data_IF_827036138895
#
_entry.id   IF_827036138895
#
_cell.length_a   1.000
_cell.length_b   1.000
_cell.length_c   1.000
_cell.angle_alpha   90.00
_cell.angle_beta   90.00
_cell.angle_gamma   90.00
#
_symmetry.space_group_name_H-M   'P 1'
#
loop_
_entity.id
_entity.type
_entity.pdbx_description
1 polymer ?
#
# COMPACT_ATOMS: atom_id res chain seq x y z
N UNK A 1 -3.17 -11.32 27.86
CA UNK A 1 -3.28 -11.10 25.92
C UNK A 1 -2.53 -12.14 25.32
N UNK A 2 -1.14 -12.09 25.87
CA UNK A 2 -0.45 -13.08 25.01
C UNK A 2 -0.66 -14.57 24.38
N UNK A 3 -1.52 -15.06 25.43
CA UNK A 3 -1.84 -16.60 25.28
C UNK A 3 -2.99 -17.01 24.40
N UNK A 4 -4.12 -15.70 24.22
CA UNK A 4 -5.11 -15.52 23.46
C UNK A 4 -4.97 -15.16 21.93
N UNK A 5 -3.74 -14.30 21.84
CA UNK A 5 -2.96 -13.96 20.33
C UNK A 5 -2.38 -15.38 20.09
N UNK A 6 -1.07 -15.95 21.02
CA UNK A 6 -0.81 -16.90 20.45
C UNK A 6 -1.83 -18.47 19.72
N UNK A 7 -2.42 -18.72 20.80
CA UNK A 7 -3.41 -19.69 20.00
C UNK A 7 -4.21 -18.95 18.99
N UNK A 8 -4.62 -17.99 18.44
CA UNK A 8 -5.28 -16.98 17.71
C UNK A 8 -4.61 -17.09 16.25
N UNK A 9 -3.13 -16.83 16.54
CA UNK A 9 -1.96 -16.84 15.15
C UNK A 9 -1.84 -18.39 15.10
N UNK A 10 -1.59 -19.59 15.77
CA UNK A 10 -1.85 -20.51 15.31
C UNK A 10 -3.06 -20.79 14.58
N UNK A 11 -3.92 -21.21 14.90
CA UNK A 11 -5.46 -21.64 14.70
C UNK A 11 -5.85 -20.38 13.07
N UNK A 12 -5.05 -18.97 13.06
CA UNK A 12 -4.92 -18.34 11.81
C UNK A 12 -4.31 -18.99 10.61
N UNK A 13 -3.07 -19.49 11.52
CA UNK A 13 -2.10 -20.34 10.10
C UNK A 13 -2.50 -21.37 9.61
N UNK A 14 -3.18 -22.40 10.51
CA UNK A 14 -3.94 -23.66 10.41
C UNK A 14 -4.92 -23.40 9.24
N UNK A 15 -5.81 -22.11 9.24
CA UNK A 15 -6.69 -22.03 8.35
C UNK A 15 -6.34 -21.52 7.16
N UNK A 16 -5.22 -20.63 6.90
CA UNK A 16 -4.28 -20.51 5.81
C UNK A 16 -3.47 -21.83 5.48
N UNK A 17 -3.24 -22.38 6.23
CA UNK A 17 -2.80 -24.04 5.57
C UNK A 17 -3.42 -24.50 5.02
N UNK A 18 -4.98 -24.51 5.62
CA UNK A 18 -6.06 -25.57 5.33
C UNK A 18 -6.40 -24.54 3.58
N UNK A 19 -6.42 -23.57 3.94
CA UNK A 19 -7.36 -22.98 2.68
C UNK A 19 -6.00 -22.98 1.20
N UNK A 20 -4.78 -22.97 1.66
CA UNK A 20 -3.97 -23.55 0.35
C UNK A 20 -4.09 -24.86 0.36
N UNK A 21 -4.43 -25.56 1.18
CA UNK A 21 -4.79 -27.22 0.31
C UNK A 21 -6.05 -26.90 -0.33
N UNK A 22 -7.11 -26.75 0.49
CA UNK A 22 -8.11 -26.68 -0.64
C UNK A 22 -8.33 -26.11 -2.21
N UNK A 23 -7.37 -24.54 -1.53
CA UNK A 23 -7.09 -24.14 -3.07
C UNK A 23 -6.53 -24.99 -3.96
N UNK A 24 -5.42 -25.85 -3.52
CA UNK A 24 -4.51 -27.19 -4.65
C UNK A 24 -5.11 -28.18 -4.62
N UNK A 25 -6.08 -28.71 -3.69
CA UNK A 25 -6.99 -29.52 -4.48
C UNK A 25 -8.00 -29.74 -5.71
N UNK A 26 -8.48 -28.00 -5.35
CA UNK A 26 -9.63 -27.70 -6.20
C UNK A 26 -9.32 -26.85 -7.60
N UNK A 27 -7.85 -27.04 -7.96
CA UNK A 27 -7.18 -26.26 -8.85
C UNK A 27 -6.81 -27.06 -9.96
N UNK A 28 -7.52 -28.35 -10.22
CA UNK A 28 -7.72 -29.30 -11.40
C UNK A 28 -9.22 -28.94 -12.22
N UNK A 29 -9.91 -28.12 -11.15
CA UNK A 29 -11.39 -28.20 -11.83
C UNK A 29 -11.19 -26.51 -12.36
N UNK A 30 -11.18 -25.44 -11.99
CA UNK A 30 -10.98 -23.68 -12.67
C UNK A 30 -10.00 -23.21 -11.42
N UNK A 31 -8.81 -22.81 -11.60
CA UNK A 31 -8.45 -21.88 -10.54
C UNK A 31 -8.74 -20.79 -10.32
N UNK A 32 -10.14 -20.22 -10.45
CA UNK A 32 -10.79 -19.22 -10.52
C UNK A 32 -11.70 -19.52 -9.42
N UNK A 33 -12.26 -20.83 -9.27
CA UNK A 33 -12.68 -21.35 -7.94
C UNK A 33 -12.17 -21.83 -6.74
N UNK A 34 -10.90 -21.89 -7.02
CA UNK A 34 -9.71 -22.38 -6.24
C UNK A 34 -9.71 -20.63 -5.31
N UNK A 35 -9.74 -19.86 -6.14
CA UNK A 35 -9.10 -18.38 -5.48
C UNK A 35 -10.26 -17.84 -4.89
N UNK A 36 -11.74 -18.16 -5.35
CA UNK A 36 -12.59 -17.60 -4.67
C UNK A 36 -12.81 -18.38 -3.06
N UNK A 37 -12.44 -19.91 -2.89
CA UNK A 37 -12.43 -20.98 -1.85
C UNK A 37 -11.86 -19.88 -0.84
N UNK A 38 -10.28 -19.92 -1.32
CA UNK A 38 -8.96 -19.05 -1.03
C UNK A 38 -9.66 -17.86 0.12
N UNK A 39 -10.53 -16.89 -0.99
CA UNK A 39 -10.65 -15.80 -0.18
C UNK A 39 -11.80 -15.57 0.33
N UNK A 40 -12.60 -16.74 0.33
CA UNK A 40 -13.74 -17.00 1.45
C UNK A 40 -13.29 -17.70 3.14
N UNK A 41 -12.11 -18.34 2.63
CA UNK A 41 -11.54 -18.54 3.97
C UNK A 41 -10.47 -17.81 4.34
N UNK A 42 -10.30 -16.85 3.80
CA UNK A 42 -9.34 -15.55 4.11
C UNK A 42 -10.29 -14.39 4.83
N UNK A 43 -11.72 -14.27 4.67
CA UNK A 43 -12.51 -13.79 5.53
C UNK A 43 -12.45 -13.84 6.76
N UNK A 44 -12.66 -15.28 6.99
CA UNK A 44 -12.80 -15.77 8.20
C UNK A 44 -11.94 -15.68 9.35
N UNK A 45 -10.51 -15.72 8.12
CA UNK A 45 -9.30 -15.70 9.42
C UNK A 45 -9.16 -14.13 9.81
N UNK A 46 -9.39 -13.01 9.23
CA UNK A 46 -9.42 -11.69 9.45
C UNK A 46 -10.34 -11.36 10.16
N UNK A 47 -11.44 -12.04 10.60
CA UNK A 47 -12.63 -11.16 11.25
C UNK A 47 -11.93 -11.00 12.97
N UNK A 48 -11.70 -11.87 13.20
CA UNK A 48 -11.00 -11.77 14.69
C UNK A 48 -10.04 -11.03 15.38
N UNK A 49 -9.42 -11.01 14.16
CA UNK A 49 -8.26 -10.23 14.02
C UNK A 49 -8.37 -8.88 13.86
N UNK A 50 -9.39 -8.41 13.37
CA UNK A 50 -9.99 -6.92 13.21
C UNK A 50 -11.10 -6.87 14.54
N UNK A 51 -11.22 -7.44 14.88
CA UNK A 51 -12.60 -7.21 15.96
C UNK A 51 -12.42 -8.31 17.35
N UNK A 52 -12.99 -7.47 18.49
CA UNK A 52 -13.46 -8.08 19.53
C UNK A 52 -14.21 -8.74 19.34
N UNK A 53 -14.43 -10.36 19.18
CA UNK A 53 -16.17 -10.99 18.73
C UNK A 53 -17.29 -10.29 19.75
N UNK A 54 -16.73 -10.17 20.72
CA UNK A 54 -18.06 -9.37 22.02
C UNK A 54 -18.97 -8.25 21.62
N UNK A 55 -18.94 -7.18 20.40
CA UNK A 55 -19.25 -6.59 19.90
C UNK A 55 -20.16 -6.77 18.80
N UNK A 56 -20.91 -7.12 19.16
CA UNK A 56 -21.96 -7.89 17.78
C UNK A 56 -22.30 -6.26 16.18
N UNK A 57 -21.89 -5.23 17.14
CA UNK A 57 -21.87 -4.10 16.20
C UNK A 57 -20.80 -3.97 15.05
N UNK A 58 -19.84 -4.06 15.64
CA UNK A 58 -18.65 -3.98 14.84
C UNK A 58 -18.15 -5.31 14.02
N UNK A 59 -18.67 -6.33 14.75
CA UNK A 59 -18.37 -7.79 13.88
C UNK A 59 -19.31 -7.50 12.63
N UNK A 60 -20.75 -7.14 12.89
CA UNK A 60 -21.65 -6.83 11.83
C UNK A 60 -21.11 -6.17 10.67
N UNK A 61 -20.45 -5.43 11.14
CA UNK A 61 -19.76 -4.21 10.07
C UNK A 61 -18.32 -4.72 9.11
N UNK A 62 -17.74 -5.37 9.80
CA UNK A 62 -16.34 -6.32 9.58
C UNK A 62 -16.62 -7.25 8.59
N UNK A 63 -17.80 -8.06 8.99
CA UNK A 63 -18.37 -8.60 8.21
C UNK A 63 -18.74 -8.58 6.71
N UNK A 64 -19.34 -7.35 6.88
CA UNK A 64 -20.31 -6.17 5.77
C UNK A 64 -18.93 -6.17 4.91
N UNK A 65 -18.22 -5.11 5.54
CA UNK A 65 -16.90 -4.80 5.07
C UNK A 65 -15.91 -5.37 4.21
N UNK A 66 -15.90 -7.13 4.60
CA UNK A 66 -14.71 -8.33 4.19
C UNK A 66 -15.59 -8.96 3.08
N UNK A 67 -16.81 -9.17 3.27
CA UNK A 67 -18.04 -9.25 2.14
C UNK A 67 -17.74 -8.65 0.95
N UNK A 68 -18.00 -7.19 0.50
CA UNK A 68 -17.79 -6.41 -0.36
C UNK A 68 -16.28 -6.35 -0.60
N UNK A 69 -15.49 -6.42 -0.20
CA UNK A 69 -13.88 -6.53 -0.38
C UNK A 69 -13.91 -8.25 -1.22
N UNK A 70 -14.94 -9.04 -1.08
CA UNK A 70 -14.51 -10.28 -1.44
C UNK A 70 -15.83 -9.89 -3.15
N UNK A 71 -16.77 -10.00 -2.67
CA UNK A 71 -17.41 -9.40 -4.23
C UNK A 71 -16.52 -8.54 -4.98
N UNK A 72 -16.34 -7.40 -4.64
CA UNK A 72 -14.78 -6.81 -5.11
C UNK A 72 -14.02 -7.23 -6.13
N UNK A 73 -13.47 -8.09 -5.14
CA UNK A 73 -12.31 -9.27 -5.98
C UNK A 73 -12.88 -10.27 -6.91
N UNK A 74 -13.85 -10.64 -6.83
CA UNK A 74 -14.37 -11.38 -7.74
C UNK A 74 -14.78 -10.74 -9.04
N UNK A 75 -15.54 -9.57 -8.83
CA UNK A 75 -15.83 -8.54 -9.95
C UNK A 75 -14.58 -8.52 -10.77
N UNK A 76 -12.78 -7.78 -10.25
CA UNK A 76 -12.05 -7.96 -10.78
C UNK A 76 -11.51 -8.84 -11.25
N UNK A 77 -11.54 -10.26 -10.81
CA UNK A 77 -10.94 -11.01 -11.55
C UNK A 77 -11.73 -11.86 -12.77
N UNK A 78 -13.16 -11.61 -12.96
CA UNK A 78 -14.17 -12.05 -13.92
C UNK A 78 -14.32 -10.70 -14.69
N UNK A 79 -13.99 -9.62 -14.64
CA UNK A 79 -14.21 -8.15 -15.60
C UNK A 79 -12.89 -7.51 -15.78
N UNK A 80 -12.05 -7.64 -15.45
CA UNK A 80 -10.86 -7.02 -15.19
C UNK A 80 -9.90 -7.87 -15.71
N UNK A 81 -8.63 -7.43 -16.54
CA UNK A 81 -7.46 -8.09 -16.73
C UNK A 81 -6.14 -8.39 -15.74
N UNK A 82 -6.37 -9.19 -15.41
CA UNK A 82 -5.43 -9.52 -14.11
C UNK A 82 -3.87 -9.07 -14.51
N UNK A 83 -3.73 -9.07 -15.67
CA UNK A 83 -1.94 -8.20 -16.42
C UNK A 83 -2.53 -7.05 -16.57
N UNK A 84 -2.71 -6.35 -16.29
CA UNK A 84 -3.24 -4.61 -16.78
C UNK A 84 -1.54 -4.46 -17.16
N UNK A 85 -1.36 -3.66 -18.57
CA UNK A 85 -0.38 -2.80 -18.92
C UNK A 85 1.39 -3.93 -19.06
N UNK A 86 1.53 -3.02 -19.53
CA UNK A 86 3.50 -3.72 -19.73
C UNK A 86 4.09 -4.22 -18.58
N UNK A 87 3.94 -3.67 -17.30
CA UNK A 87 4.76 -4.44 -16.28
C UNK A 87 4.37 -5.47 -15.47
N UNK A 88 3.05 -5.63 -15.37
CA UNK A 88 2.48 -6.66 -15.02
C UNK A 88 2.82 -8.14 -16.19
N UNK A 89 3.08 -7.81 -17.08
CA UNK A 89 3.19 -9.18 -18.19
C UNK A 89 5.15 -9.33 -18.15
N UNK A 90 5.60 -8.31 -18.27
CA UNK A 90 7.28 -8.69 -17.53
C UNK A 90 7.23 -9.60 -16.29
N UNK A 91 6.58 -9.44 -15.14
CA UNK A 91 6.78 -9.57 -14.31
C UNK A 91 6.60 -11.11 -14.45
N UNK A 92 4.96 -11.81 -14.84
CA UNK A 92 4.51 -12.87 -15.52
C UNK A 92 5.42 -14.18 -16.22
N UNK A 93 6.53 -12.89 -17.50
CA UNK A 93 7.15 -13.51 -18.37
C UNK A 93 8.56 -13.88 -17.59
N UNK A 94 9.20 -13.02 -16.61
CA UNK A 94 9.92 -13.33 -15.88
C UNK A 94 9.74 -14.52 -14.95
N UNK A 95 7.77 -15.12 -14.73
CA UNK A 95 8.02 -15.91 -13.70
C UNK A 95 8.36 -17.42 -14.85
N UNK A 96 7.37 -16.86 -16.18
CA UNK A 96 8.12 -18.39 -16.55
C UNK A 96 9.58 -18.80 -17.52
N UNK A 97 9.95 -17.30 -17.53
CA UNK A 97 11.39 -17.45 -18.05
C UNK A 97 12.60 -18.29 -16.64
N UNK A 98 11.91 -18.71 -15.52
CA UNK A 98 12.80 -19.29 -14.72
C UNK A 98 12.33 -20.41 -14.05
N UNK A 99 12.80 -21.52 -14.26
CA UNK A 99 12.48 -22.78 -13.46
C UNK A 99 12.88 -22.87 -12.02
N UNK A 100 14.34 -22.31 -11.51
CA UNK A 100 14.53 -22.39 -10.57
C UNK A 100 15.37 -21.11 -9.70
N UNK A 101 15.30 -21.15 -8.37
CA UNK A 101 16.28 -19.84 -7.92
C UNK A 101 17.35 -19.65 -8.38
N UNK A 102 18.15 -21.18 -9.07
CA UNK A 102 19.42 -20.66 -8.73
C UNK A 102 19.86 -20.00 -10.51
N UNK A 103 18.37 -20.31 -11.35
CA UNK A 103 18.26 -19.93 -12.44
C UNK A 103 18.57 -18.08 -12.82
N UNK A 104 17.57 -17.81 -12.07
CA UNK A 104 17.37 -16.41 -10.97
C UNK A 104 18.17 -15.77 -10.61
N UNK A 105 19.04 -16.24 -9.78
CA UNK A 105 20.04 -15.64 -8.95
C UNK A 105 21.53 -15.91 -10.03
N UNK A 106 21.75 -16.65 -10.83
CA UNK A 106 22.60 -16.51 -11.94
C UNK A 106 22.57 -15.75 -12.81
N UNK A 107 21.50 -14.79 -13.70
CA UNK A 107 21.25 -14.18 -14.46
C UNK A 107 21.28 -12.93 -13.87
N UNK A 108 20.94 -12.52 -12.20
CA UNK A 108 21.23 -11.67 -11.69
C UNK A 108 22.47 -11.37 -11.60
N UNK A 109 23.33 -12.31 -11.61
CA UNK A 109 24.56 -11.98 -11.25
C UNK A 109 25.23 -11.45 -12.32
N UNK A 110 25.15 -11.98 -13.45
CA UNK A 110 25.40 -11.96 -14.91
C UNK A 110 24.78 -10.65 -15.48
N UNK A 111 23.60 -9.94 -15.11
CA UNK A 111 23.18 -8.44 -15.41
C UNK A 111 23.59 -7.58 -14.42
N UNK A 112 24.28 -7.69 -13.49
CA UNK A 112 25.11 -6.50 -12.45
C UNK A 112 26.15 -6.83 -13.34
N UNK A 113 27.13 -7.84 -13.82
CA UNK A 113 28.31 -7.63 -14.28
C UNK A 113 28.17 -7.10 -15.63
N UNK A 114 27.27 -7.39 -16.11
CA UNK A 114 27.04 -6.41 -18.04
C UNK A 114 26.65 -5.12 -17.62
N UNK A 115 26.03 -4.95 -16.80
CA UNK A 115 25.57 -3.44 -16.55
C UNK A 115 27.28 -2.95 -15.95
N UNK A 116 27.92 -3.01 -15.36
CA UNK A 116 29.18 -2.54 -14.70
C UNK A 116 29.80 -2.59 -15.90
N UNK A 117 30.35 -3.53 -16.72
CA UNK A 117 31.13 -4.05 -17.69
C UNK A 117 30.78 -3.24 -19.43
N UNK A 118 29.38 -3.17 -19.58
CA UNK A 118 29.14 -2.75 -20.84
C UNK A 118 28.24 -1.41 -20.53
N UNK A 119 28.38 -0.81 -19.27
CA UNK A 119 27.68 0.72 -18.81
C UNK A 119 25.93 0.94 -19.18
N UNK A 120 25.51 -0.42 -19.81
CA UNK A 120 23.76 -0.56 -19.96
C UNK A 120 23.32 -0.28 -18.39
N UNK A 121 22.56 0.84 -18.53
CA UNK A 121 22.04 1.24 -17.32
C UNK A 121 20.47 0.41 -16.41
N UNK A 122 20.27 -1.00 -17.59
CA UNK A 122 19.28 -2.10 -16.75
C UNK A 122 19.95 -2.64 -16.24
N UNK A 123 20.05 -2.18 -15.12
CA UNK A 123 19.84 -3.20 -13.69
C UNK A 123 18.97 -4.10 -13.53
N UNK A 124 19.00 -5.11 -13.17
CA UNK A 124 18.15 -5.89 -12.74
C UNK A 124 16.80 -4.88 -11.88
N UNK A 125 15.83 -5.02 -12.53
CA UNK A 125 15.50 -3.83 -12.48
C UNK A 125 13.87 -4.50 -11.38
N UNK A 126 13.06 -3.62 -10.79
CA UNK A 126 12.38 -4.07 -9.90
C UNK A 126 11.29 -5.06 -10.50
N UNK A 127 11.48 -6.04 -11.33
CA UNK A 127 10.92 -6.51 -11.72
C UNK A 127 11.53 -8.15 -11.28
N UNK A 128 13.07 -8.03 -11.07
CA UNK A 128 13.91 -9.04 -10.69
C UNK A 128 13.24 -9.14 -9.21
N UNK A 129 13.28 -8.26 -8.56
CA UNK A 129 13.68 -8.18 -7.35
C UNK A 129 12.04 -8.77 -6.84
N UNK A 130 11.24 -8.06 -7.34
CA UNK A 130 9.79 -8.94 -7.07
C UNK A 130 9.38 -10.16 -7.47
N UNK A 131 9.51 -10.12 -8.84
CA UNK A 131 9.89 -11.87 -9.10
C UNK A 131 10.37 -12.82 -8.03
N UNK A 132 11.31 -12.57 -7.45
CA UNK A 132 11.48 -13.95 -6.30
C UNK A 132 11.35 -14.12 -5.70
N UNK A 133 9.80 -13.14 -4.52
CA UNK A 133 8.77 -14.01 -3.92
C UNK A 133 7.29 -14.67 -4.74
N UNK A 134 7.40 -13.87 -5.85
CA UNK A 134 6.66 -14.60 -6.89
C UNK A 134 6.51 -15.71 -7.61
N UNK A 135 7.84 -16.39 -7.32
CA UNK A 135 8.18 -17.52 -8.02
C UNK A 135 7.84 -18.33 -6.97
N UNK A 136 8.69 -17.98 -5.79
CA UNK A 136 8.61 -18.79 -4.53
C UNK A 136 7.39 -19.12 -4.15
N UNK A 137 6.22 -18.35 -4.26
CA UNK A 137 4.91 -18.65 -4.02
C UNK A 137 4.30 -19.43 -5.20
N UNK A 138 4.68 -19.62 -6.57
CA UNK A 138 4.44 -19.97 -7.71
C UNK A 138 4.65 -21.70 -7.55
N UNK A 139 6.17 -21.68 -6.59
CA UNK A 139 6.18 -23.79 -6.64
C UNK A 139 5.23 -24.23 -5.77
N UNK A 140 4.85 -23.35 -4.65
CA UNK A 140 3.54 -24.04 -3.72
C UNK A 140 2.43 -24.15 -4.44
N UNK A 141 2.20 -23.39 -5.70
CA UNK A 141 0.95 -24.27 -6.51
C UNK A 141 1.10 -24.79 -7.88
N UNK A 142 0.01 -26.22 -8.20
CA UNK A 142 -0.36 -26.34 -8.86
C UNK A 142 0.26 -26.33 -10.52
N UNK A 143 -0.06 -24.70 -10.73
CA UNK A 143 0.53 -24.33 -11.96
C UNK A 143 0.90 -22.95 -12.13
N UNK A 144 1.06 -22.13 -12.95
CA UNK A 144 1.72 -21.44 -13.19
C UNK A 144 0.59 -20.31 -13.64
N UNK A 145 -0.10 -20.24 -13.36
CA UNK A 145 -1.61 -20.13 -13.78
C UNK A 145 -1.58 -18.62 -12.94
N UNK A 146 -1.94 -17.38 -14.10
CA UNK A 146 -1.92 -15.83 -13.94
C UNK A 146 -2.64 -15.48 -12.53
N UNK A 147 -3.45 -16.33 -12.51
CA UNK A 147 -4.83 -16.01 -11.22
C UNK A 147 -4.20 -16.23 -9.70
N UNK A 148 -3.41 -16.88 -9.76
CA UNK A 148 -3.07 -17.43 -8.35
C UNK A 148 -1.66 -16.10 -7.50
N UNK A 149 -1.66 -14.98 -8.57
CA UNK A 149 -0.94 -14.25 -7.90
C UNK A 149 -2.00 -13.34 -6.89
N UNK A 150 -3.39 -13.23 -7.17
CA UNK A 150 -4.26 -12.73 -6.67
C UNK A 150 -4.42 -13.31 -4.43
N UNK A 151 -3.87 -14.87 -4.97
CA UNK A 151 -4.16 -15.15 -3.68
C UNK A 151 -2.48 -14.61 -2.89
N UNK A 152 -1.57 -14.37 -3.50
CA UNK A 152 -0.40 -14.17 -2.20
C UNK A 152 -0.50 -12.23 -2.55
N UNK A 153 -0.99 -11.45 -3.41
CA UNK A 153 -1.37 -10.15 -2.91
C UNK A 153 -2.79 -10.22 -1.67
N UNK A 154 -3.95 -11.20 -1.84
CA UNK A 154 -4.60 -10.72 -1.08
C UNK A 154 -3.49 -11.63 0.57
N UNK A 155 -2.83 -12.23 0.59
CA UNK A 155 -1.99 -12.50 1.60
C UNK A 155 -1.47 -11.13 2.32
N UNK A 156 -0.63 -10.83 1.56
CA UNK A 156 -0.13 -9.42 1.39
C UNK A 156 -0.78 -8.51 1.87
N UNK A 157 -2.49 -8.12 1.65
CA UNK A 157 -3.65 -7.47 1.78
C UNK A 157 -3.96 -7.54 3.63
N UNK A 158 -3.64 -9.20 3.84
CA UNK A 158 -3.98 -9.54 4.97
C UNK A 158 -3.09 -8.95 6.54
N UNK A 159 -1.81 -8.93 5.76
CA UNK A 159 -0.73 -8.58 6.60
C UNK A 159 -0.68 -7.11 6.95
N UNK A 160 -0.94 -6.49 5.49
CA UNK A 160 -0.98 -4.81 5.74
C UNK A 160 -2.04 -4.55 6.63
N UNK A 161 -3.25 -5.60 6.63
CA UNK A 161 -4.72 -4.88 7.60
C UNK A 161 -3.85 -5.09 9.30
N UNK A 162 -3.76 -6.33 9.34
CA UNK A 162 -3.50 -6.69 10.73
C UNK A 162 -1.90 -5.46 11.26
N UNK A 163 -0.87 -5.43 10.36
CA UNK A 163 -0.22 -4.41 10.39
C UNK A 163 -0.60 -3.11 10.80
N UNK A 164 -1.68 -2.48 10.32
CA UNK A 164 -1.83 -0.67 10.10
C UNK A 164 -3.29 -1.01 11.25
N UNK A 165 -3.55 -2.15 11.75
CA UNK A 165 -3.98 -2.10 12.96
C UNK A 165 -3.42 -1.73 14.22
N UNK A 166 -2.56 -2.46 14.03
CA UNK A 166 -0.73 -2.32 15.36
C UNK A 166 -0.66 -1.33 15.26
N UNK A 167 -0.34 -0.59 14.21
CA UNK A 167 -0.05 1.10 14.12
C UNK A 167 -0.87 1.88 14.59
N UNK A 168 -1.71 1.99 14.34
CA UNK A 168 -3.45 2.74 14.40
C UNK A 168 -3.86 2.68 15.56
N UNK A 169 -3.67 1.40 16.60
CA UNK A 169 -3.94 1.50 17.53
C UNK A 169 -3.08 2.39 18.68
N UNK A 170 -1.96 2.58 18.43
CA UNK A 170 -1.28 3.59 18.81
C UNK A 170 -1.91 4.77 19.13
N UNK A 171 -2.52 5.40 18.33
CA UNK A 171 -3.46 6.21 18.25
C UNK A 171 -4.80 6.55 19.54
N UNK A 172 -5.18 7.84 20.24
CA UNK A 172 -5.70 7.54 21.21
C UNK A 172 -7.19 7.01 21.44
N UNK A 173 -7.29 6.55 20.05
CA UNK A 173 -9.13 6.07 20.40
C UNK A 173 -8.60 4.66 19.29
N UNK A 174 -9.21 3.26 19.91
CA UNK A 174 -9.64 2.23 19.46
C UNK A 174 -10.54 2.23 18.21
N UNK A 175 -11.54 3.58 18.63
CA UNK A 175 -12.58 3.44 17.17
C UNK A 175 -12.25 3.85 16.46
N UNK A 176 -11.08 5.08 16.04
CA UNK A 176 -10.34 5.54 14.85
C UNK A 176 -9.57 4.04 14.06
N UNK A 177 -8.63 3.44 15.22
CA UNK A 177 -8.16 2.35 14.49
C UNK A 177 -9.18 1.25 13.95
N UNK A 178 -10.24 1.11 14.46
CA UNK A 178 -11.00 -0.04 13.90
C UNK A 178 -11.89 0.67 12.84
N UNK A 179 -11.95 2.27 12.71
CA UNK A 179 -12.90 2.44 11.57
C UNK A 179 -11.82 2.39 9.93
N UNK A 180 -10.26 3.08 9.91
CA UNK A 180 -9.40 3.00 9.31
C UNK A 180 -9.16 1.79 8.84
N UNK A 181 -9.13 0.63 9.45
CA UNK A 181 -8.48 -0.11 9.20
C UNK A 181 -9.97 -0.69 8.51
N UNK A 182 -11.19 -0.78 8.74
CA UNK A 182 -12.56 -0.82 7.75
C UNK A 182 -12.12 -0.28 6.52
N UNK A 183 -11.79 0.85 6.23
CA UNK A 183 -12.00 1.95 5.64
C UNK A 183 -10.83 1.20 3.86
N UNK A 184 -9.67 0.39 4.91
CA UNK A 184 -8.72 -0.23 3.92
C UNK A 184 -9.00 -1.29 3.19
N UNK A 185 -9.76 -2.34 4.34
CA UNK A 185 -10.79 -3.56 4.06
C UNK A 185 -11.17 -3.50 2.65
N UNK A 186 -12.34 -2.26 3.04
CA UNK A 186 -13.45 -1.98 1.89
C UNK A 186 -12.82 -1.68 0.46
N UNK A 187 -11.58 -0.30 0.84
CA UNK A 187 -11.09 0.22 -0.67
C UNK A 187 -11.07 -0.66 -1.62
N UNK A 188 -11.74 0.12 -2.60
CA UNK A 188 -12.31 -0.78 -4.17
C UNK A 188 -10.73 -0.58 -4.54
N UNK A 189 -9.70 0.62 -4.65
CA UNK A 189 -8.72 0.95 -4.68
C UNK A 189 -7.56 -0.18 -4.71
N UNK A 190 -7.16 -0.57 -3.21
CA UNK A 190 -6.55 -1.56 -2.46
C UNK A 190 -6.83 -3.01 -3.37
N UNK A 191 -8.68 -3.30 -3.33
CA UNK A 191 -9.17 -4.79 -3.75
C UNK A 191 -8.76 -4.87 -5.17
N UNK A 192 -8.66 -3.57 -6.09
CA UNK A 192 -8.47 -4.11 -7.37
C UNK A 192 -6.56 -3.98 -7.19
N UNK A 193 -5.77 -3.51 -6.65
CA UNK A 193 -4.44 -3.71 -6.85
C UNK A 193 -4.16 -5.33 -5.81
N UNK A 194 -4.81 -5.79 -5.07
CA UNK A 194 -4.86 -7.16 -4.86
C UNK A 194 -5.25 -8.12 -5.47
N UNK A 195 -6.12 -7.98 -6.89
CA UNK A 195 -6.16 -9.18 -7.48
C UNK A 195 -5.70 -8.84 -9.05
N UNK A 196 -4.63 -8.28 -9.44
CA UNK A 196 -4.18 -7.66 -10.11
C UNK A 196 -2.54 -7.80 -10.70
N UNK A 197 -1.83 -8.96 -11.44
CA UNK A 197 -0.85 -8.80 -11.54
C UNK A 197 0.44 -7.33 -10.98
N UNK A 198 0.66 -7.44 -9.79
CA UNK A 198 1.64 -5.96 -9.74
C UNK A 198 2.54 -6.14 -8.08
N UNK A 199 3.43 -5.41 -7.91
CA UNK A 199 3.94 -5.31 -6.67
C UNK A 199 3.74 -4.67 -5.61
N UNK A 200 2.77 -3.64 -5.73
CA UNK A 200 2.11 -2.52 -5.17
C UNK A 200 1.36 -2.63 -3.84
N UNK A 201 0.66 -3.84 -3.59
CA UNK A 201 0.22 -4.47 -2.22
C UNK A 201 1.05 -5.07 -1.72
N UNK A 202 2.29 -5.98 -2.29
CA UNK A 202 3.34 -5.82 -1.42
C UNK A 202 4.38 -4.99 -0.60
N UNK A 203 4.46 -4.14 -1.82
CA UNK A 203 5.53 -2.85 -1.23
C UNK A 203 4.79 -1.67 -0.34
N UNK A 204 3.22 -2.19 -0.15
CA UNK A 204 2.26 -1.49 1.00
C UNK A 204 2.80 -2.19 2.26
N UNK A 205 2.47 -3.92 2.15
CA UNK A 205 3.02 -4.07 3.31
C UNK A 205 4.18 -4.16 3.65
N UNK A 206 5.02 -4.35 2.81
CA UNK A 206 6.38 -3.48 3.55
C UNK A 206 7.05 -2.64 3.71
N UNK A 207 6.07 -1.39 3.12
CA UNK A 207 6.38 -0.53 3.93
C UNK A 207 5.81 -0.32 4.93
N UNK A 208 4.69 -0.49 5.95
CA UNK A 208 3.84 -0.46 7.25
C UNK A 208 4.35 -1.57 7.73
N UNK A 209 4.67 -3.00 7.01
CA UNK A 209 6.15 -3.84 8.33
C UNK A 209 7.32 -3.09 8.52
N UNK A 210 7.81 -2.65 7.82
CA UNK A 210 9.26 -1.30 7.98
C UNK A 210 8.55 0.16 9.21
N UNK A 211 7.43 0.70 8.94
CA UNK A 211 6.87 1.57 9.54
C UNK A 211 6.82 1.11 11.45
N UNK A 212 6.16 -0.45 11.34
CA UNK A 212 5.87 -0.94 12.81
C UNK A 212 7.21 -1.19 13.78
N UNK A 213 7.81 -2.01 12.92
CA UNK A 213 9.46 -2.73 12.70
C UNK A 213 10.13 -1.20 13.40
N UNK A 214 10.02 -0.05 12.93
CA UNK A 214 10.67 1.45 13.49
C UNK A 214 10.13 1.77 14.70
N UNK A 215 9.01 1.80 15.03
CA UNK A 215 8.26 2.03 16.11
C UNK A 215 8.68 1.23 17.24
N UNK A 216 8.39 -0.45 16.91
CA UNK A 216 8.56 -1.73 17.57
C UNK A 216 10.48 -1.13 18.33
N UNK A 217 11.40 -1.03 17.43
CA UNK A 217 12.81 -0.33 17.73
C UNK A 217 12.85 0.53 18.48
N UNK A 218 12.13 1.68 18.49
CA UNK A 218 12.22 2.96 19.15
C UNK A 218 11.54 2.60 20.69
N UNK A 219 10.62 1.86 20.57
CA UNK A 219 9.77 1.85 22.12
C UNK A 219 10.84 0.22 22.76
N UNK A 220 11.53 -0.20 22.18
CA UNK A 220 12.18 -1.24 23.00
C UNK A 220 13.17 -0.60 24.41
N UNK A 221 13.39 -1.83 24.77
CA UNK A 221 14.09 -1.50 25.84
C UNK A 221 15.62 -2.31 25.92
N UNK A 222 15.33 -3.79 25.55
CA UNK A 222 15.77 -4.78 25.52
C UNK A 222 17.43 -4.40 24.45
N UNK A 223 18.33 -4.29 24.75
CA UNK A 223 20.11 -4.53 23.71
C UNK A 223 19.60 -5.72 22.68
N UNK A 224 19.62 -7.03 23.08
CA UNK A 224 19.11 -8.30 21.83
C UNK A 224 18.28 -7.92 21.32
N UNK A 225 17.05 -7.44 21.68
CA UNK A 225 15.85 -7.32 21.02
C UNK A 225 15.72 -6.15 19.80
N UNK A 226 16.61 -4.95 20.15
CA UNK A 226 17.01 -4.22 19.25
C UNK A 226 18.49 -4.34 18.37
N UNK A 227 18.79 -5.16 18.78
CA UNK A 227 19.90 -5.69 18.16
C UNK A 227 19.09 -6.02 16.55
N UNK A 228 18.42 -7.16 17.22
CA UNK A 228 17.44 -8.26 16.23
C UNK A 228 16.47 -7.66 15.34
N UNK A 229 15.74 -6.21 15.82
CA UNK A 229 14.95 -5.60 14.99
C UNK A 229 15.77 -4.01 14.01
N UNK A 230 16.83 -4.00 14.19
CA UNK A 230 17.87 -3.34 13.64
C UNK A 230 18.23 -4.04 12.38
N UNK A 231 18.91 -5.67 12.68
CA UNK A 231 18.85 -5.92 11.12
C UNK A 231 17.63 -6.47 10.32
N UNK A 232 16.95 -6.45 10.86
CA UNK A 232 15.31 -6.87 10.78
C UNK A 232 15.10 -5.32 9.75
N UNK A 233 15.26 -4.38 10.16
CA UNK A 233 15.40 -3.08 9.55
C UNK A 233 15.88 -3.05 8.01
N UNK A 234 17.24 -3.32 8.23
CA UNK A 234 18.50 -2.82 7.52
C UNK A 234 17.66 -4.21 6.45
N UNK A 235 17.02 -5.19 6.58
CA UNK A 235 16.92 -5.81 5.33
C UNK A 235 15.72 -4.92 4.71
N UNK A 236 14.89 -4.96 5.31
CA UNK A 236 13.43 -4.24 5.06
C UNK A 236 13.66 -3.05 4.02
N UNK A 237 14.53 -2.02 4.67
CA UNK A 237 14.72 -1.22 4.17
C UNK A 237 15.56 -1.49 2.40
N UNK A 238 16.17 -2.25 2.55
CA UNK A 238 17.40 -2.03 1.87
C UNK A 238 16.28 -3.07 0.60
N UNK A 239 15.29 -3.53 0.99
CA UNK A 239 14.18 -4.69 -0.22
C UNK A 239 13.40 -3.92 -0.66
N UNK A 240 12.93 -2.72 0.44
CA UNK A 240 12.08 -1.89 0.38
C UNK A 240 12.73 -0.96 -1.18
N UNK A 241 13.97 -1.09 -0.90
CA UNK A 241 14.23 0.50 -1.74
C UNK A 241 14.83 -0.20 -3.10
N UNK A 242 15.42 -1.56 -2.95
CA UNK A 242 15.34 -1.88 -4.26
C UNK A 242 13.92 -2.23 -5.03
N UNK A 243 12.68 -2.39 -4.38
CA UNK A 243 11.24 -2.06 -5.02
C UNK A 243 11.20 -1.11 -5.81
N UNK A 244 11.43 0.01 -4.71
CA UNK A 244 10.63 1.48 -5.03
C UNK A 244 11.52 2.00 -4.46
N UNK A 245 12.47 3.22 -4.96
CA UNK A 245 13.51 4.19 -4.02
C UNK A 245 12.62 4.77 -2.63
N UNK A 246 11.75 5.29 -2.79
CA UNK A 246 10.71 6.30 -2.17
C UNK A 246 10.16 5.72 -0.62
N UNK A 247 9.50 4.21 -0.81
CA UNK A 247 8.81 3.57 0.26
C UNK A 247 9.83 3.67 1.45
N UNK A 248 10.74 3.31 1.59
CA UNK A 248 11.47 3.34 3.04
C UNK A 248 11.38 4.85 3.50
N UNK A 249 11.11 5.89 2.58
CA UNK A 249 10.55 7.47 3.14
C UNK A 249 9.32 7.51 3.97
N UNK A 250 8.99 6.09 2.79
CA UNK A 250 7.80 6.87 3.67
C UNK A 250 7.06 6.37 4.75
N UNK A 251 7.55 4.63 4.92
CA UNK A 251 7.44 4.38 6.38
C UNK A 251 8.50 4.83 7.39
N UNK A 252 9.34 5.68 7.41
CA UNK A 252 9.66 6.62 8.44
C UNK A 252 8.80 7.81 8.69
N UNK A 253 8.42 8.58 7.61
CA UNK A 253 7.37 9.52 7.99
C UNK A 253 6.30 8.93 8.60
N UNK A 254 5.80 8.40 8.60
CA UNK A 254 4.79 7.53 9.45
C UNK A 254 5.09 7.01 10.63
N UNK A 255 6.47 6.32 11.05
CA UNK A 255 6.90 6.08 11.81
C UNK A 255 7.18 7.58 12.91
N UNK A 256 7.52 8.53 12.62
CA UNK A 256 7.64 9.69 13.25
C UNK A 256 5.98 10.28 13.53
N UNK A 257 5.51 10.75 12.73
CA UNK A 257 4.04 10.51 13.17
C UNK A 257 3.27 9.66 14.28
N UNK A 258 3.31 8.26 14.53
CA UNK A 258 2.93 7.42 15.25
C UNK A 258 3.59 7.19 16.61
N UNK A 259 4.64 8.22 16.90
CA UNK A 259 5.75 7.99 17.68
C UNK A 259 5.95 9.23 18.42
N UNK A 260 6.53 9.84 19.53
CA UNK A 260 6.71 11.05 20.43
C UNK A 260 7.58 11.52 19.45
N UNK A 261 8.12 11.89 17.88
CA UNK A 261 8.87 12.02 17.69
C UNK A 261 8.30 13.10 16.27
N UNK A 262 6.97 13.20 16.71
CA UNK A 262 5.91 13.90 15.68
C UNK A 262 6.60 15.26 15.46
N UNK A 263 7.57 15.94 16.58
CA UNK A 263 7.84 17.53 16.50
C UNK A 263 9.11 17.23 14.98
N UNK A 264 9.54 16.41 14.99
CA UNK A 264 10.36 16.37 13.73
C UNK A 264 10.07 16.08 12.44
N UNK A 265 8.53 15.92 12.20
CA UNK A 265 7.81 16.15 11.06
C UNK A 265 7.50 17.70 10.50
N UNK A 266 7.78 18.59 11.41
CA UNK A 266 8.11 20.09 10.79
C UNK A 266 9.63 20.20 10.25
N UNK A 267 10.14 19.60 10.78
CA UNK A 267 11.89 19.94 10.39
C UNK A 267 12.00 18.87 9.12
N UNK A 268 11.24 17.67 9.10
CA UNK A 268 11.18 17.53 7.94
C UNK A 268 10.52 18.12 6.61
N UNK A 269 9.06 18.65 6.46
CA UNK A 269 8.95 19.55 6.04
C UNK A 269 9.84 21.03 5.63
N UNK A 270 10.36 21.69 6.41
CA UNK A 270 11.74 22.28 6.42
C UNK A 270 12.46 21.97 5.11
N UNK A 271 13.34 20.96 5.41
CA UNK A 271 14.08 20.23 4.71
C UNK A 271 13.68 19.90 3.07
N UNK A 272 12.05 18.97 2.92
CA UNK A 272 12.06 18.93 1.88
C UNK A 272 11.42 20.19 1.07
N UNK A 273 11.32 21.35 1.29
CA UNK A 273 10.85 22.46 0.81
C UNK A 273 12.59 23.48 0.26
N UNK A 274 13.66 23.02 1.32
CA UNK A 274 14.33 23.26 0.57
C UNK A 274 15.15 22.66 -0.42
N UNK A 275 14.89 21.13 -0.62
CA UNK A 275 15.37 20.61 -1.53
C UNK A 275 14.25 21.07 -2.86
N UNK A 276 12.93 21.13 -2.85
CA UNK A 276 12.33 21.62 -3.82
C UNK A 276 12.52 22.97 -4.50
N UNK A 277 12.80 23.93 -3.62
CA UNK A 277 13.36 25.15 -3.92
C UNK A 277 14.81 24.91 -4.76
N UNK A 278 15.47 23.87 -4.52
CA UNK A 278 16.72 23.79 -5.28
C UNK A 278 16.61 23.24 -6.66
N UNK A 279 15.07 22.03 -6.54
CA UNK A 279 15.10 21.55 -7.67
C UNK A 279 14.49 22.70 -9.14
N UNK A 280 13.71 24.21 -7.95
CA UNK A 280 12.63 24.93 -8.86
C UNK A 280 13.86 25.91 -9.50
N UNK A 281 14.91 25.36 -9.70
CA UNK A 281 16.45 26.33 -9.73
C UNK A 281 16.34 25.82 -11.25
N UNK A 282 16.32 24.49 -11.23
CA UNK A 282 16.09 24.15 -12.51
C UNK A 282 14.99 24.15 -13.62
N UNK A 283 13.84 23.75 -13.07
CA UNK A 283 12.44 23.87 -13.71
C UNK A 283 11.59 24.53 -12.65
N UNK A 284 11.09 25.77 -12.72
CA UNK A 284 10.22 26.26 -12.56
C UNK A 284 8.38 25.22 -11.99
N UNK A 285 8.04 24.85 -12.84
CA UNK A 285 6.95 23.48 -12.84
C UNK A 285 7.42 22.62 -11.66
N UNK A 286 7.98 22.38 -11.11
CA UNK A 286 8.23 21.68 -9.76
C UNK A 286 7.61 22.40 -8.51
N UNK A 287 7.71 23.57 -8.49
CA UNK A 287 6.76 23.96 -7.35
C UNK A 287 5.52 24.63 -7.31
N UNK A 288 5.52 24.45 -8.47
CA UNK A 288 3.72 24.43 -9.26
C UNK A 288 2.70 22.81 -9.04
N UNK A 289 3.84 22.15 -9.37
CA UNK A 289 2.66 20.60 -9.17
C UNK A 289 2.65 19.84 -7.69
N UNK A 290 3.95 20.26 -6.86
CA UNK A 290 4.05 20.19 -5.64
C UNK A 290 2.93 20.23 -5.09
N UNK A 291 2.33 21.40 -4.81
CA UNK A 291 0.92 21.65 -4.07
C UNK A 291 -0.14 21.19 -4.62
N UNK A 292 -0.12 20.79 -6.14
CA UNK A 292 -1.29 20.50 -6.88
C UNK A 292 -1.40 19.03 -6.00
N UNK A 293 -0.40 18.52 -6.81
CA UNK A 293 0.01 16.84 -6.31
C UNK A 293 -0.83 16.53 -5.15
N UNK A 294 -0.44 17.48 -3.96
CA UNK A 294 -0.49 17.22 -2.71
C UNK A 294 -2.26 16.98 -2.48
N UNK A 295 -3.02 18.12 -3.47
CA UNK A 295 -4.69 18.19 -3.62
C UNK A 295 -5.12 16.97 -4.16
N UNK A 296 -4.36 16.37 -5.60
CA UNK A 296 -4.56 15.25 -6.08
C UNK A 296 -4.79 13.85 -5.77
N UNK A 297 -4.32 13.85 -3.90
CA UNK A 297 -4.42 12.88 -3.37
C UNK A 297 -5.37 12.65 -2.50
N UNK A 298 -5.70 13.73 -2.16
CA UNK A 298 -7.39 13.75 -1.84
C UNK A 298 -8.30 13.73 -3.02
N UNK A 299 -8.34 13.92 -3.93
CA UNK A 299 -9.06 13.85 -5.25
C UNK A 299 -9.20 12.42 -6.07
N UNK A 300 -8.22 12.00 -5.92
CA UNK A 300 -7.89 10.95 -6.84
C UNK A 300 -9.03 10.01 -7.39
N UNK A 301 -9.63 9.31 -8.53
CA UNK A 301 -8.13 9.63 -9.99
C UNK A 301 -8.18 10.98 -9.89
N UNK A 302 -7.01 11.52 -11.20
CA UNK A 302 -7.03 13.11 -11.32
C UNK A 302 -8.06 13.80 -11.93
N UNK A 303 -8.71 14.69 -11.12
CA UNK A 303 -9.46 15.24 -12.29
C UNK A 303 -9.46 15.71 -13.47
N UNK A 304 -8.48 16.07 -13.97
CA UNK A 304 -7.72 17.24 -15.01
C UNK A 304 -7.48 16.05 -16.31
N UNK A 305 -7.60 14.58 -15.87
CA UNK A 305 -7.25 13.27 -17.44
C UNK A 305 -8.36 12.71 -17.35
N UNK A 306 -9.25 12.69 -18.12
CA UNK A 306 -10.92 12.28 -18.72
C UNK A 306 -10.26 10.57 -18.82
N UNK A 307 -9.13 10.53 -20.00
CA UNK A 307 -8.57 9.37 -19.96
C UNK A 307 -7.96 8.20 -18.77
N UNK A 308 -7.91 9.06 -18.00
CA UNK A 308 -7.68 7.62 -16.49
C UNK A 308 -9.15 6.95 -15.66
N UNK A 309 -10.31 7.85 -16.72
CA UNK A 309 -12.01 7.28 -16.23
C UNK A 309 -12.27 6.47 -17.22
N UNK A 310 -11.72 5.51 -17.77
CA UNK A 310 -11.99 4.50 -19.07
C UNK A 310 -12.32 3.46 -18.06
N UNK A 311 -13.36 2.64 -17.97
CA UNK A 311 -13.71 1.33 -17.16
C UNK A 311 -12.89 0.83 -15.90
N UNK A 312 -12.09 1.27 -15.68
CA UNK A 312 -11.61 0.48 -14.44
C UNK A 312 -11.73 1.08 -12.92
N UNK A 313 -11.82 3.02 -13.42
CA UNK A 313 -11.70 3.46 -12.51
C UNK A 313 -13.00 3.79 -11.79
N UNK A 314 -13.99 3.52 -12.59
CA UNK A 314 -15.45 3.60 -12.68
C UNK A 314 -16.01 4.51 -10.70
N UNK A 315 -15.94 2.73 -10.17
CA UNK A 315 -16.50 2.58 -8.65
C UNK A 315 -15.31 3.46 -7.80
N UNK A 316 -13.79 3.17 -8.23
CA UNK A 316 -13.63 4.59 -7.19
C UNK A 316 -13.17 6.18 -7.70
N UNK A 317 -13.78 6.12 -8.72
CA UNK A 317 -14.08 7.65 -9.09
C UNK A 317 -15.43 7.93 -8.40
N UNK A 318 -16.75 6.89 -8.34
CA UNK A 318 -17.67 7.31 -7.78
C UNK A 318 -17.69 7.65 -6.37
N UNK A 319 -17.03 6.78 -5.51
CA UNK A 319 -16.52 7.09 -4.43
C UNK A 319 -16.03 8.31 -3.59
N UNK A 320 -14.86 8.46 -4.98
CA UNK A 320 -14.19 9.77 -4.22
C UNK A 320 -14.93 10.87 -4.78
N UNK A 321 -15.65 10.81 -5.85
CA UNK A 321 -16.60 11.94 -6.37
C UNK A 321 -17.74 12.12 -4.98
N UNK A 322 -18.44 10.66 -4.36
CA UNK A 322 -19.50 11.29 -3.19
C UNK A 322 -18.63 11.48 -2.20
N UNK A 323 -17.15 11.41 -1.55
CA UNK A 323 -16.86 12.02 -0.71
C UNK A 323 -15.89 13.24 -0.91
N UNK A 324 -15.80 13.50 -1.65
CA UNK A 324 -15.85 14.95 -2.09
C UNK A 324 -17.07 15.80 -1.87
N UNK A 325 -18.26 15.49 -2.27
CA UNK A 325 -19.31 16.06 -2.19
C UNK A 325 -19.57 16.29 -0.83
N UNK A 326 -20.20 15.22 -0.36
CA UNK A 326 -20.17 14.88 1.39
C UNK A 326 -19.09 16.24 2.29
N UNK A 327 -18.28 15.87 1.98
CA UNK A 327 -17.28 16.57 2.06
C UNK A 327 -17.24 18.39 1.91
N UNK A 328 -17.71 18.85 0.95
CA UNK A 328 -18.44 19.80 0.43
C UNK A 328 -19.54 20.61 1.25
N UNK A 329 -20.88 19.46 1.14
CA UNK A 329 -21.88 19.98 2.00
C UNK A 329 -21.58 20.02 3.55
N UNK A 330 -20.77 18.85 4.18
CA UNK A 330 -20.30 19.37 5.42
C UNK A 330 -19.84 20.27 5.56
N UNK A 331 -18.30 20.32 4.51
CA UNK A 331 -17.47 21.88 5.33
C UNK A 331 -18.42 22.76 5.13
N UNK A 332 -19.55 23.21 4.18
CA UNK A 332 -20.07 24.32 4.29
C UNK A 332 -21.01 24.68 5.38
N UNK A 333 -21.68 23.37 5.99
CA UNK A 333 -22.19 23.12 7.25
C UNK A 333 -21.56 23.19 8.40
N UNK A 334 -20.53 23.47 8.29
CA UNK A 334 -19.45 23.31 9.93
C UNK A 334 -19.01 24.94 10.63
N UNK A 335 -19.51 25.17 11.49
CA UNK A 335 -19.50 26.80 11.87
C UNK A 335 -18.28 26.90 12.54
N UNK A 336 -17.17 25.65 12.65
CA UNK A 336 -15.81 25.85 13.00
C UNK A 336 -14.60 24.85 12.83
N UNK A 337 -14.07 24.93 12.63
CA UNK A 337 -12.83 23.93 11.70
C UNK A 337 -11.56 23.76 13.35
N UNK A 338 -11.39 22.55 13.91
CA UNK A 338 -10.72 22.39 14.78
C UNK A 338 -9.32 21.77 14.37
N UNK A 339 -8.16 22.84 14.15
CA UNK A 339 -7.24 22.60 13.53
C UNK A 339 -6.00 21.95 15.07
N UNK A 340 -6.00 20.60 14.90
CA UNK A 340 -5.44 20.20 16.53
C UNK A 340 -3.90 20.01 15.47
N UNK A 341 -3.04 19.30 16.05
CA UNK A 341 -1.54 19.48 16.00
C UNK A 341 -1.83 17.75 15.50
N UNK A 342 -2.14 16.88 15.47
CA UNK A 342 -2.84 15.69 14.58
C UNK A 342 -2.85 15.86 13.04
N UNK A 343 -4.21 16.53 12.82
CA UNK A 343 -4.42 16.60 11.58
C UNK A 343 -3.91 17.40 10.95
N UNK A 344 -3.08 18.55 11.64
CA UNK A 344 -2.05 19.15 10.87
C UNK A 344 -0.68 18.79 10.53
N UNK A 345 0.02 17.99 11.71
CA UNK A 345 0.89 17.02 10.75
C UNK A 345 0.68 15.63 9.90
N UNK A 346 -1.27 15.49 9.63
CA UNK A 346 -1.51 14.11 8.55
C UNK A 346 -1.16 14.76 7.55
N UNK A 347 -1.87 16.22 7.38
CA UNK A 347 -1.54 16.99 6.19
C UNK A 347 0.25 17.30 5.58
N UNK A 348 0.94 17.76 6.77
CA UNK A 348 1.82 17.60 6.34
C UNK A 348 2.57 16.29 5.18
N UNK A 349 2.27 15.55 6.52
CA UNK A 349 2.88 13.61 5.70
C UNK A 349 2.62 13.76 4.34
N UNK A 350 1.41 14.15 4.18
CA UNK A 350 0.96 14.03 2.68
C UNK A 350 1.33 15.25 1.90
N UNK A 351 1.67 15.88 1.87
CA UNK A 351 2.19 17.75 1.39
C UNK A 351 3.95 16.95 1.37
N UNK A 352 5.01 16.20 2.32
CA UNK A 352 5.94 15.63 2.20
C UNK A 352 6.03 14.55 1.16
N UNK A 353 5.13 14.16 1.07
CA UNK A 353 4.98 12.78 -0.07
C UNK A 353 4.36 13.39 -1.47
N UNK A 354 3.93 14.38 -1.64
CA UNK A 354 3.87 15.18 -2.74
C UNK A 354 4.79 15.55 -3.13
N UNK A 355 6.09 16.17 -2.07
CA UNK A 355 6.89 16.45 -2.54
C UNK A 355 7.62 15.38 -3.37
N UNK A 356 8.22 14.40 -2.75
CA UNK A 356 8.56 13.07 -3.53
C UNK A 356 8.28 12.59 -4.33
N UNK A 357 6.96 12.93 -4.85
CA UNK A 357 5.98 12.02 -6.03
C UNK A 357 6.71 13.29 -7.07
N UNK A 358 6.39 14.19 -7.02
CA UNK A 358 7.23 15.28 -7.99
C UNK A 358 8.58 15.17 -8.32
N UNK A 359 9.49 15.11 -7.22
CA UNK A 359 10.58 14.70 -7.23
C UNK A 359 10.70 13.29 -8.46
N UNK A 360 10.42 12.07 -7.93
CA UNK A 360 10.40 11.03 -8.62
C UNK A 360 9.79 11.20 -10.22
N UNK A 361 8.41 11.97 -10.33
CA UNK A 361 8.54 12.76 -11.44
C UNK A 361 9.03 13.13 -12.39
N UNK A 362 9.98 14.27 -11.53
CA UNK A 362 11.05 15.39 -12.54
C UNK A 362 11.83 14.41 -12.86
N UNK A 363 12.48 13.25 -11.84
CA UNK A 363 13.49 12.82 -12.51
C UNK A 363 13.29 11.39 -13.40
N UNK A 364 12.22 11.14 -13.99
CA UNK A 364 12.01 10.22 -14.67
C UNK A 364 11.48 10.89 -15.95
N UNK A 365 11.31 12.32 -15.98
CA UNK A 365 11.03 13.14 -17.35
C UNK A 365 12.41 13.44 -17.73
N UNK A 366 13.09 14.03 -17.47
CA UNK A 366 14.36 14.05 -17.67
C UNK A 366 15.25 13.68 -18.54
N UNK A 367 14.73 12.05 -18.07
CA UNK A 367 15.68 10.85 -18.65
C UNK A 367 14.66 10.64 -20.01
N UNK A 368 13.50 10.72 -20.27
CA UNK A 368 13.16 10.82 -21.84
C UNK A 368 12.69 12.04 -22.58
N UNK A 369 13.56 13.03 -22.78
CA UNK A 369 13.72 13.75 -23.53
C UNK A 369 12.17 14.64 -23.88
N UNK A 370 11.65 14.68 -22.11
CA UNK A 370 10.42 15.63 -22.21
C UNK A 370 10.25 16.82 -21.31
N UNK A 371 9.15 17.84 -21.76
CA UNK A 371 9.39 19.08 -20.97
C UNK A 371 8.46 18.59 -19.73
N UNK A 372 8.89 19.01 -18.20
CA UNK A 372 8.08 18.65 -17.29
C UNK A 372 7.00 19.54 -17.14
N UNK A 373 5.65 19.40 -17.80
CA UNK A 373 4.72 20.20 -17.99
C UNK A 373 3.67 20.38 -16.61
N UNK A 374 3.15 21.20 -17.02
CA UNK A 374 2.49 21.44 -15.76
C UNK A 374 1.28 20.71 -15.85
N UNK A 375 0.37 20.06 -14.32
CA UNK A 375 -0.33 18.78 -14.37
C UNK A 375 -0.06 17.54 -15.03
N UNK A 376 0.44 17.68 -15.78
CA UNK A 376 1.46 15.75 -16.06
C UNK A 376 2.25 15.00 -15.32
N UNK A 377 2.45 15.13 -13.96
CA UNK A 377 3.04 14.82 -13.16
C UNK A 377 1.71 13.56 -12.54
N UNK A 378 0.64 13.77 -12.73
CA UNK A 378 -0.54 13.31 -12.12
C UNK A 378 -0.35 11.63 -13.17
N UNK A 379 0.12 11.38 -14.34
CA UNK A 379 -0.60 10.28 -14.91
C UNK A 379 -0.25 8.99 -14.26
N UNK A 380 1.06 8.57 -13.66
CA UNK A 380 1.34 7.57 -13.03
C UNK A 380 0.66 7.37 -11.14
N UNK A 381 -0.30 8.42 -11.02
CA UNK A 381 0.15 9.01 -9.48
C UNK A 381 -1.10 7.83 -8.79
N UNK A 382 -2.16 7.10 -9.18
CA UNK A 382 -3.06 6.31 -8.55
C UNK A 382 -2.34 5.08 -8.31
N UNK A 383 -1.80 4.65 -8.76
CA UNK A 383 -1.17 3.29 -8.16
C UNK A 383 0.25 3.40 -7.19
N UNK A 384 0.51 5.07 -7.34
CA UNK A 384 2.05 5.37 -6.41
C UNK A 384 1.01 6.20 -5.14
N UNK A 385 0.15 6.78 -5.43
CA UNK A 385 -0.90 6.81 -4.24
C UNK A 385 -1.04 6.03 -2.63
N UNK A 386 -0.90 4.59 -3.57
CA UNK A 386 -1.35 3.66 -2.49
C UNK A 386 -0.53 3.34 -0.66
N UNK A 387 0.31 4.36 -0.82
CA UNK A 387 1.31 4.16 0.31
C UNK A 387 0.78 5.78 1.18
N UNK A 388 0.56 5.99 0.54
CA UNK A 388 -0.47 7.41 1.65
C UNK A 388 -2.09 7.38 1.75
N UNK A 389 -2.71 6.54 0.85
CA UNK A 389 -3.97 5.84 1.56
C UNK A 389 -4.45 5.59 3.01
N UNK A 390 -3.76 5.88 3.84
CA UNK A 390 -4.06 5.10 5.07
C UNK A 390 -4.03 7.12 5.75
N UNK A 391 -2.91 7.65 5.51
CA UNK A 391 -2.84 8.81 5.95
C UNK A 391 -4.03 10.08 5.28
N UNK A 392 -4.55 9.96 4.09
CA UNK A 392 -5.62 10.90 3.51
C UNK A 392 -6.61 10.10 4.41
N UNK A 393 -6.81 8.89 4.30
CA UNK A 393 -8.25 8.42 5.52
C UNK A 393 -8.12 8.77 6.48
N UNK A 394 -7.03 9.25 7.45
CA UNK A 394 -7.23 9.64 8.54
C UNK A 394 -7.07 10.60 8.69
N UNK A 395 -6.13 12.23 7.89
CA UNK A 395 -6.35 13.12 8.24
C UNK A 395 -7.83 13.25 7.55
N UNK A 396 -8.87 13.08 6.75
CA UNK A 396 -10.50 13.14 6.69
C UNK A 396 -10.69 12.78 7.62
N UNK A 397 -11.11 11.75 8.54
CA UNK A 397 -11.30 11.04 9.50
C UNK A 397 -11.25 12.33 10.81
N UNK A 398 -9.99 12.68 11.03
CA UNK A 398 -9.49 14.08 11.72
C UNK A 398 -10.08 15.08 11.47
N UNK A 399 -10.65 15.25 10.46
CA UNK A 399 -11.48 16.77 9.72
C UNK A 399 -12.58 16.38 10.21
N UNK A 400 -13.28 15.53 10.33
CA UNK A 400 -14.82 15.01 10.59
C UNK A 400 -14.89 14.98 11.68
N UNK A 401 -13.86 14.35 12.64
CA UNK A 401 -14.05 14.33 14.44
C UNK A 401 -15.02 15.35 15.13
N UNK A 402 -14.83 16.11 15.20
CA UNK A 402 -15.98 17.20 16.02
C UNK A 402 -17.36 16.86 16.04
N UNK A 403 -17.69 15.78 14.95
CA UNK A 403 -18.69 15.66 14.95
C UNK A 403 -18.98 13.81 14.81
N UNK A 404 -18.00 13.18 15.55
CA UNK A 404 -18.28 11.83 15.75
C UNK A 404 -18.40 11.90 17.35
N UNK A 405 -18.09 12.81 17.81
CA UNK A 405 -18.65 13.23 19.61
C UNK A 405 -19.85 13.26 20.00
N UNK A 406 -20.94 14.14 18.87
CA UNK A 406 -21.98 14.84 18.98
C UNK A 406 -22.90 13.93 18.68
N UNK A 407 -22.75 12.15 18.96
CA UNK A 407 -23.75 11.18 18.61
C UNK A 407 -23.31 9.95 19.66
#
# INVERSE_FOLDING_TARGET
MNYFYSKFLTIGLCNLFIALLVTNALANFDPRVSIFVFLLFSLFIQIPFIVNVENKFRVTVVILALSFSLFYSMVCIYQFDIMPGLDATRYYDFLLSYNSISDILRDGIFRVSENQDNGVLSGPGSYFIFGIPVHYFYLLMPSKNVYYIVILNNICKMLLIFTLKEIFSTLHSEKYSFFIVVLIAVSPTITYFSSVMGKDIFIMMLCFLLCITIIKFLSCNSLRLKIGLFTVIMALFSYCILLRPYSPFVAILYSLYFTDFKKYIKLSLLTTAVIILYFTLKDFAVIVNWPLIAGFMYLAPNPIQITNYSSFTLIPVLCTVGIALYLLVKFINTKSIVFDSLLVNSFIVVFIFSAIMTLVGFYSIDNQEGTYELGRAGDAMFRKQLLIIPMVMLSLMLLMRKNLNED
#
